data_IF_597187968274
#
_entry.id   IF_597187968274
#
_cell.length_a   1.000
_cell.length_b   1.000
_cell.length_c   1.000
_cell.angle_alpha   90.00
_cell.angle_beta   90.00
_cell.angle_gamma   90.00
#
_symmetry.space_group_name_H-M   'P 1'
#
loop_
_entity.id
_entity.type
_entity.pdbx_description
1 polymer ?
#
# COMPACT_ATOMS: atom_id res chain seq x y z
N UNK A 1 13.26 6.21 24.20
CA UNK A 1 12.42 5.59 25.25
C UNK A 1 11.68 4.51 24.65
N UNK A 2 11.68 3.30 25.52
CA UNK A 2 11.00 2.05 25.31
C UNK A 2 10.48 1.37 26.81
N UNK A 3 10.13 0.39 26.33
CA UNK A 3 9.13 -0.12 27.13
C UNK A 3 10.28 -1.72 27.99
N UNK A 4 10.01 -2.28 28.71
CA UNK A 4 10.88 -3.47 29.55
C UNK A 4 11.17 -4.29 28.44
N UNK A 5 9.97 -4.96 27.68
CA UNK A 5 10.38 -6.21 27.15
C UNK A 5 11.11 -5.89 25.92
N UNK A 6 10.72 -4.37 25.41
CA UNK A 6 11.65 -4.51 24.29
C UNK A 6 13.21 -4.06 24.53
N UNK A 7 13.29 -3.64 25.72
CA UNK A 7 14.80 -3.03 26.10
C UNK A 7 15.44 -4.78 26.34
N UNK A 8 14.37 -5.74 27.48
CA UNK A 8 15.28 -7.46 27.04
C UNK A 8 15.35 -8.02 26.20
N UNK A 9 14.49 -7.52 24.61
CA UNK A 9 14.64 -8.11 23.57
C UNK A 9 15.97 -7.71 23.18
N UNK A 10 16.61 -6.41 22.86
CA UNK A 10 17.85 -6.32 22.89
C UNK A 10 18.90 -6.83 23.31
N UNK A 11 19.86 -7.41 22.50
CA UNK A 11 20.73 -8.57 22.99
C UNK A 11 22.19 -7.72 24.05
N UNK A 12 22.34 -8.20 24.83
CA UNK A 12 23.15 -7.73 26.24
C UNK A 12 24.18 -6.75 25.51
N UNK A 13 24.93 -7.45 24.66
CA UNK A 13 25.97 -6.56 23.65
C UNK A 13 25.54 -5.28 23.16
N UNK A 14 24.49 -5.14 22.73
CA UNK A 14 23.92 -3.65 22.43
C UNK A 14 23.14 -3.11 23.36
N UNK A 15 23.01 -3.60 24.45
CA UNK A 15 22.43 -2.16 25.60
C UNK A 15 23.29 -2.17 26.22
N UNK A 16 23.50 -0.50 26.53
CA UNK A 16 22.66 0.29 26.37
C UNK A 16 22.91 0.67 24.58
N UNK A 17 22.01 0.92 23.96
CA UNK A 17 21.82 1.32 22.89
C UNK A 17 23.05 2.88 22.78
N UNK A 18 24.28 2.63 22.06
CA UNK A 18 25.64 3.55 22.06
C UNK A 18 24.49 4.91 21.23
N UNK A 19 25.82 6.25 21.95
CA UNK A 19 25.32 7.52 21.44
C UNK A 19 24.20 8.03 21.59
N UNK A 20 23.70 7.53 22.60
CA UNK A 20 21.95 7.95 22.65
C UNK A 20 21.81 7.59 24.44
N UNK A 21 20.95 8.80 25.05
CA UNK A 21 20.17 8.53 26.27
C UNK A 21 19.00 7.66 26.29
N UNK A 22 19.30 6.16 27.05
CA UNK A 22 18.57 5.24 26.79
C UNK A 22 17.08 5.43 28.02
N UNK A 23 15.70 5.58 27.65
CA UNK A 23 14.85 5.63 28.92
C UNK A 23 13.53 4.30 28.73
N UNK A 24 13.69 3.70 30.08
CA UNK A 24 13.17 2.35 29.85
C UNK A 24 12.17 2.77 30.76
N UNK A 25 11.02 2.34 30.37
CA UNK A 25 9.53 2.57 30.85
C UNK A 25 9.21 1.10 31.50
N UNK A 26 8.87 1.47 33.02
CA UNK A 26 8.99 -0.28 33.82
C UNK A 26 8.46 0.25 35.21
N UNK A 27 7.26 -0.86 35.57
CA UNK A 27 6.86 -0.77 37.10
C UNK A 27 7.86 -1.26 37.94
N UNK A 28 8.64 -2.23 37.70
CA UNK A 28 9.76 -2.46 38.20
C UNK A 28 11.20 -2.06 37.96
N UNK A 29 12.10 -2.12 39.35
CA UNK A 29 13.57 -1.64 38.54
C UNK A 29 14.32 -2.51 39.13
N UNK A 30 15.24 -2.87 38.39
CA UNK A 30 16.60 -4.16 38.79
C UNK A 30 17.62 -3.40 38.60
N UNK A 31 18.53 -4.39 39.69
CA UNK A 31 19.89 -3.78 39.36
C UNK A 31 20.41 -3.74 37.47
N UNK A 32 20.18 -4.23 36.88
CA UNK A 32 20.52 -4.05 35.38
C UNK A 32 20.19 -2.33 34.98
N UNK A 33 19.01 -1.93 35.68
CA UNK A 33 18.24 -0.98 35.01
C UNK A 33 18.76 0.51 35.89
N UNK A 34 19.72 -0.18 37.40
CA UNK A 34 20.34 0.93 38.17
C UNK A 34 21.36 1.70 37.47
N UNK A 35 22.07 1.21 36.04
CA UNK A 35 23.04 1.58 35.31
C UNK A 35 23.09 3.53 35.46
N UNK A 36 24.59 4.18 35.62
CA UNK A 36 24.38 4.97 35.51
C UNK A 36 24.35 5.89 33.82
N UNK A 37 24.06 5.25 33.00
CA UNK A 37 23.49 5.32 31.19
C UNK A 37 22.35 5.24 31.11
N UNK A 38 21.52 4.96 32.40
CA UNK A 38 19.80 4.92 31.58
C UNK A 38 18.98 4.84 32.64
N UNK A 39 18.04 6.07 32.23
CA UNK A 39 16.87 6.41 33.18
C UNK A 39 15.57 5.57 33.05
N UNK A 40 14.96 5.09 34.37
CA UNK A 40 13.90 4.55 34.31
C UNK A 40 12.81 5.61 34.38
N UNK A 41 11.73 5.30 34.05
CA UNK A 41 10.02 6.01 34.57
C UNK A 41 9.02 4.82 34.25
N UNK A 42 8.18 5.31 34.74
CA UNK A 42 6.82 4.23 35.37
C UNK A 42 5.61 4.80 34.02
N UNK A 43 5.58 6.00 33.32
CA UNK A 43 5.30 6.21 32.25
C UNK A 43 5.61 6.68 31.09
N UNK A 44 5.29 7.37 29.88
CA UNK A 44 5.70 7.41 28.62
C UNK A 44 5.53 9.06 29.32
N UNK A 45 5.03 9.69 30.13
CA UNK A 45 5.01 10.74 30.67
C UNK A 45 5.48 11.69 31.68
N UNK A 46 6.13 10.40 32.49
CA UNK A 46 7.60 10.53 33.28
C UNK A 46 8.55 10.59 32.41
N UNK A 47 8.70 9.79 31.93
CA UNK A 47 10.17 9.58 31.13
C UNK A 47 10.67 10.44 30.02
N UNK A 48 9.36 11.28 29.61
CA UNK A 48 9.34 12.80 28.96
C UNK A 48 10.45 13.80 29.87
N UNK A 49 9.59 13.65 31.28
CA UNK A 49 10.01 15.01 32.12
C UNK A 49 11.44 14.37 32.62
N UNK A 50 11.13 13.57 32.73
CA UNK A 50 12.53 12.40 33.47
C UNK A 50 13.81 12.94 32.42
N UNK A 51 13.81 13.02 31.08
CA UNK A 51 14.58 13.40 30.05
C UNK A 51 14.89 14.77 30.47
N UNK A 52 13.54 15.47 30.24
CA UNK A 52 13.93 16.78 30.03
C UNK A 52 14.90 17.40 31.67
N UNK A 53 14.63 16.92 32.37
CA UNK A 53 15.18 16.91 34.15
C UNK A 53 16.59 16.96 33.73
N UNK A 54 16.84 15.56 33.35
CA UNK A 54 18.41 14.74 33.24
C UNK A 54 19.66 15.67 31.83
N UNK A 55 18.69 16.10 30.86
CA UNK A 55 18.54 17.01 30.03
C UNK A 55 19.54 18.35 30.62
N UNK A 56 18.71 19.54 31.31
CA UNK A 56 18.74 20.26 32.13
C UNK A 56 19.77 20.46 33.33
N UNK A 57 19.80 19.41 33.60
CA UNK A 57 21.08 19.27 35.07
C UNK A 57 22.32 18.80 33.94
N UNK A 58 22.48 18.42 33.20
CA UNK A 58 23.61 18.30 32.32
C UNK A 58 23.82 19.08 31.76
N UNK A 59 23.04 20.06 31.15
CA UNK A 59 23.66 20.61 29.89
C UNK A 59 23.85 19.95 28.77
N UNK A 60 22.81 18.97 28.70
CA UNK A 60 23.53 18.41 27.34
C UNK A 60 22.39 18.48 26.11
N UNK A 61 22.63 18.54 24.33
CA UNK A 61 21.62 18.86 23.93
C UNK A 61 21.25 17.71 22.94
N UNK A 62 19.37 17.38 23.12
CA UNK A 62 19.08 16.23 22.86
C UNK A 62 18.61 16.71 21.47
N UNK A 63 18.72 16.14 20.45
CA UNK A 63 18.03 16.42 18.95
C UNK A 63 16.47 15.87 19.13
N UNK A 64 16.57 14.73 18.82
CA UNK A 64 15.14 14.29 18.62
C UNK A 64 14.65 12.87 19.84
N UNK A 65 13.47 12.94 20.24
CA UNK A 65 13.31 11.79 21.18
C UNK A 65 12.52 10.60 20.30
N UNK A 66 12.89 9.80 20.29
CA UNK A 66 12.40 8.50 19.44
C UNK A 66 11.86 7.46 20.38
N UNK A 67 10.39 7.20 20.41
CA UNK A 67 10.15 6.17 20.93
C UNK A 67 9.72 5.10 20.40
N UNK A 68 10.65 3.82 20.98
CA UNK A 68 11.07 2.35 19.80
C UNK A 68 10.32 1.25 20.16
N UNK A 69 9.07 1.34 21.11
CA UNK A 69 8.24 0.81 21.74
C UNK A 69 8.23 0.08 22.86
N UNK A 70 7.15 -0.87 23.25
CA UNK A 70 6.84 -1.66 22.57
C UNK A 70 4.88 -0.84 22.36
N UNK A 71 4.07 -2.13 21.87
CA UNK A 71 2.77 -1.50 21.58
C UNK A 71 2.06 -0.56 22.33
N UNK A 72 1.96 -0.74 23.60
CA UNK A 72 1.63 0.09 24.75
C UNK A 72 2.01 1.54 24.69
N UNK A 73 3.64 1.46 24.84
CA UNK A 73 3.99 2.63 24.17
C UNK A 73 3.92 3.72 23.46
N UNK A 74 3.50 2.85 21.66
CA UNK A 74 3.16 3.09 20.76
C UNK A 74 2.03 3.57 20.42
N UNK A 75 1.05 2.83 21.08
CA UNK A 75 -0.54 3.68 21.51
C UNK A 75 -0.53 4.59 22.17
N UNK A 76 0.11 4.83 23.75
CA UNK A 76 0.33 6.23 24.43
C UNK A 76 1.49 7.42 23.28
N UNK A 77 2.28 6.64 22.43
CA UNK A 77 3.29 8.00 21.95
C UNK A 77 1.72 8.52 20.91
N UNK A 78 1.22 7.55 19.71
CA UNK A 78 0.36 8.70 19.08
C UNK A 78 -0.53 9.05 19.03
N UNK A 79 -1.05 8.57 20.99
CA UNK A 79 -2.36 9.38 21.39
C UNK A 79 -1.74 10.94 21.67
N UNK A 80 -0.76 11.21 21.79
CA UNK A 80 -0.04 12.38 22.13
C UNK A 80 0.31 13.64 21.29
N UNK A 81 -0.52 14.67 21.37
CA UNK A 81 0.06 15.57 20.35
C UNK A 81 1.84 15.84 19.93
N UNK A 82 2.44 15.55 21.06
CA UNK A 82 3.66 15.38 20.57
C UNK A 82 4.38 14.74 20.17
N UNK A 83 3.98 13.37 19.15
CA UNK A 83 4.19 12.59 18.29
C UNK A 83 3.87 13.39 16.88
N UNK A 84 5.04 14.08 16.36
CA UNK A 84 5.08 14.61 15.03
C UNK A 84 5.31 13.58 14.06
N UNK A 85 6.10 12.55 14.04
CA UNK A 85 6.48 11.84 12.78
C UNK A 85 6.26 10.39 13.32
N UNK A 86 6.23 9.20 11.91
CA UNK A 86 6.04 7.82 12.79
C UNK A 86 6.95 7.19 11.16
N UNK A 87 7.83 6.82 12.11
CA UNK A 87 8.95 6.17 11.02
C UNK A 87 8.71 4.85 11.06
N UNK A 88 8.00 4.00 9.84
CA UNK A 88 7.56 2.95 9.74
C UNK A 88 8.47 1.79 8.52
N UNK A 89 9.00 0.86 8.91
CA UNK A 89 9.30 -0.54 7.92
C UNK A 89 8.06 -1.26 7.88
N UNK A 90 7.74 -1.03 6.85
CA UNK A 90 6.82 -2.33 6.08
C UNK A 90 7.55 -3.75 5.56
N UNK A 91 7.61 -4.84 5.87
CA UNK A 91 8.27 -5.99 5.75
C UNK A 91 7.04 -6.76 5.15
N UNK A 92 7.57 -7.70 4.37
CA UNK A 92 7.15 -8.80 3.52
C UNK A 92 7.53 -10.07 3.27
N UNK A 93 7.61 -11.46 4.02
CA UNK A 93 7.93 -12.42 3.92
C UNK A 93 7.03 -13.27 3.74
N UNK A 94 6.80 -14.52 3.03
CA UNK A 94 6.03 -15.86 3.23
C UNK A 94 5.92 -16.41 4.74
N UNK A 95 7.11 -16.18 5.28
CA UNK A 95 8.24 -16.68 6.52
C UNK A 95 7.30 -16.29 7.98
N UNK A 96 7.23 -14.66 7.20
CA UNK A 96 6.41 -14.42 8.76
C UNK A 96 4.91 -14.63 9.13
N UNK A 97 4.80 -15.30 10.22
CA UNK A 97 3.45 -16.49 10.67
C UNK A 97 3.65 -16.06 12.51
N UNK A 98 2.11 -15.94 13.12
CA UNK A 98 2.21 -16.03 14.51
C UNK A 98 3.06 -15.07 15.03
N UNK A 99 2.09 -13.65 15.32
CA UNK A 99 2.40 -12.55 15.99
C UNK A 99 1.57 -12.25 17.15
N UNK A 100 2.28 -12.28 18.37
CA UNK A 100 1.77 -11.61 19.61
C UNK A 100 1.67 -10.28 20.12
N UNK A 101 2.44 -9.66 19.07
CA UNK A 101 2.31 -7.72 19.80
C UNK A 101 2.45 -7.20 18.19
N UNK A 102 1.34 -6.30 18.92
CA UNK A 102 0.64 -5.46 17.29
C UNK A 102 1.38 -3.39 17.24
N UNK A 103 1.87 -3.26 16.18
CA UNK A 103 1.82 -1.89 15.69
C UNK A 103 0.22 -1.20 15.76
N UNK A 104 0.21 -0.09 16.87
CA UNK A 104 -1.31 0.40 16.55
C UNK A 104 -1.56 0.91 15.72
N UNK A 105 -2.80 0.96 14.89
CA UNK A 105 -3.87 1.87 13.76
C UNK A 105 -3.34 3.07 13.80
N UNK A 106 -2.79 3.60 12.66
CA UNK A 106 -2.19 4.92 12.82
C UNK A 106 -3.61 6.00 12.31
N UNK A 107 -3.94 6.78 13.30
CA UNK A 107 -4.55 6.93 13.19
C UNK A 107 -4.87 8.69 11.54
N UNK A 108 -5.92 8.04 10.29
CA UNK A 108 -5.64 8.80 9.20
C UNK A 108 -6.00 10.20 9.65
N UNK A 109 -6.71 10.28 9.83
CA UNK A 109 -7.29 11.66 10.30
C UNK A 109 -6.24 12.70 11.00
N UNK A 110 -5.27 12.00 11.79
CA UNK A 110 -4.37 12.58 12.09
C UNK A 110 -2.85 12.71 11.70
N UNK A 111 -2.91 11.68 11.28
CA UNK A 111 -1.74 11.42 10.38
C UNK A 111 -1.50 11.53 9.14
N UNK A 112 -0.73 11.76 8.00
CA UNK A 112 -0.73 11.64 6.19
C UNK A 112 0.46 10.58 6.43
N UNK A 113 0.36 10.04 5.23
CA UNK A 113 1.81 9.01 4.85
C UNK A 113 1.97 10.32 3.81
N UNK A 114 3.82 10.49 4.03
CA UNK A 114 4.54 11.27 3.58
C UNK A 114 5.50 11.09 2.39
N UNK A 115 5.92 10.03 2.96
CA UNK A 115 6.92 9.01 1.81
C UNK A 115 6.41 7.68 2.37
N UNK A 116 6.91 7.03 0.91
CA UNK A 116 7.17 5.65 0.84
C UNK A 116 7.72 4.73 -0.48
N UNK A 117 8.95 4.52 0.33
CA UNK A 117 10.21 4.19 -0.56
C UNK A 117 9.97 2.51 -1.66
N UNK A 118 10.84 2.21 -2.57
CA UNK A 118 10.56 1.26 -3.16
C UNK A 118 10.60 0.22 -1.96
N UNK A 119 10.25 -1.00 -2.87
CA UNK A 119 10.74 -2.20 -1.72
C UNK A 119 12.03 -2.80 -2.12
N UNK A 120 12.86 -2.59 -1.38
CA UNK A 120 14.07 -3.35 -0.72
C UNK A 120 13.89 -5.33 -0.25
N UNK A 121 15.11 -6.00 -0.95
CA UNK A 121 15.39 -7.37 -0.71
C UNK A 121 16.24 -7.51 0.42
N UNK A 122 15.67 -8.75 1.23
CA UNK A 122 17.30 -8.36 2.58
C UNK A 122 16.82 -10.31 2.17
N UNK A 123 18.17 -10.55 1.58
CA UNK A 123 18.17 -12.46 1.11
C UNK A 123 16.87 -12.50 -0.26
N UNK A 124 16.62 -13.91 -0.17
CA UNK A 124 15.44 -14.09 -0.97
C UNK A 124 13.80 -14.53 -0.95
N UNK A 125 13.73 -13.86 0.55
CA UNK A 125 12.38 -14.06 1.54
C UNK A 125 12.18 -13.17 2.11
N UNK A 126 13.11 -11.88 2.27
CA UNK A 126 12.48 -10.82 3.17
C UNK A 126 12.23 -9.46 1.87
N UNK A 127 11.43 -8.75 1.40
CA UNK A 127 11.27 -7.91 1.12
C UNK A 127 10.67 -6.65 2.44
N UNK A 128 11.28 -5.49 2.27
CA UNK A 128 11.16 -4.44 3.17
C UNK A 128 11.24 -2.80 2.50
N UNK A 129 10.27 -1.93 3.04
CA UNK A 129 10.84 -0.46 2.63
C UNK A 129 10.22 0.90 3.83
N UNK A 130 10.90 1.46 3.73
CA UNK A 130 10.58 2.39 4.53
C UNK A 130 9.02 3.57 3.99
N UNK A 131 8.57 4.15 5.29
CA UNK A 131 7.22 4.84 4.89
C UNK A 131 8.00 5.91 6.05
N UNK A 132 7.28 6.98 6.11
CA UNK A 132 7.46 8.34 6.65
C UNK A 132 5.95 8.83 6.96
N UNK A 133 5.33 8.78 8.07
CA UNK A 133 3.79 9.79 8.32
C UNK A 133 3.96 10.62 9.08
N UNK A 134 3.61 11.85 8.91
CA UNK A 134 4.06 13.24 9.63
C UNK A 134 2.11 13.42 10.12
N UNK A 135 2.63 13.89 11.80
CA UNK A 135 1.05 14.71 12.00
C UNK A 135 0.37 15.80 10.95
N UNK A 136 -0.59 15.47 10.96
CA UNK A 136 -1.63 16.46 10.47
C UNK A 136 -1.66 18.05 10.89
N UNK A 137 -1.15 19.21 10.60
CA UNK A 137 -1.20 20.37 11.79
C UNK A 137 -2.35 20.96 11.48
N UNK A 138 -2.77 21.36 11.80
CA UNK A 138 -4.65 21.71 12.02
C UNK A 138 -4.94 22.74 10.65
N UNK A 139 -3.71 23.49 10.06
CA UNK A 139 -3.95 24.82 9.55
C UNK A 139 -2.91 24.86 8.08
N UNK A 140 -2.69 23.43 7.25
CA UNK A 140 -2.10 23.13 6.78
C UNK A 140 -2.81 22.31 6.03
N UNK A 141 -3.06 22.24 4.53
CA UNK A 141 -3.40 20.77 3.84
C UNK A 141 -1.86 20.12 3.96
N UNK A 142 -1.95 19.14 4.20
CA UNK A 142 -0.93 18.39 3.92
C UNK A 142 -1.09 18.22 2.69
N UNK A 143 0.10 18.86 1.92
CA UNK A 143 0.28 17.84 0.35
C UNK A 143 0.57 16.77 0.22
N UNK A 144 -0.33 15.83 0.02
CA UNK A 144 -0.56 14.44 -0.33
C UNK A 144 0.53 14.16 -1.25
N UNK A 145 2.05 14.18 -0.74
CA UNK A 145 2.70 14.10 -2.13
C UNK A 145 2.64 13.07 -3.16
N UNK A 146 1.82 13.69 -4.64
CA UNK A 146 1.63 12.36 -5.44
C UNK A 146 2.09 11.05 -5.54
N UNK A 147 4.06 11.31 -5.29
CA UNK A 147 4.54 10.09 -5.08
C UNK A 147 4.63 9.49 -3.93
N UNK A 148 3.31 9.45 -2.62
CA UNK A 148 3.37 8.68 -1.78
C UNK A 148 2.44 7.66 -1.62
N UNK A 149 2.22 6.78 -2.03
CA UNK A 149 1.27 5.63 -2.32
C UNK A 149 1.72 4.99 -3.71
N UNK A 150 1.11 3.92 -3.87
CA UNK A 150 1.07 3.34 -5.24
C UNK A 150 0.71 4.51 -6.31
N UNK A 151 1.90 5.37 -6.82
CA UNK A 151 2.30 6.07 -7.53
C UNK A 151 2.31 6.07 -8.73
N UNK A 152 1.97 4.35 -9.14
CA UNK A 152 1.55 3.53 -10.70
C UNK A 152 0.33 3.84 -10.52
N UNK A 153 -0.62 3.23 -9.50
CA UNK A 153 -1.81 2.79 -9.75
C UNK A 153 -2.83 4.81 -9.37
N UNK A 154 -2.09 5.30 -9.16
CA UNK A 154 -2.60 6.78 -9.04
C UNK A 154 -2.23 7.42 -10.68
N UNK A 155 -1.40 6.76 -11.57
CA UNK A 155 -2.23 7.44 -13.04
C UNK A 155 -3.12 6.89 -13.90
N UNK A 156 -3.82 5.97 -13.21
CA UNK A 156 -5.32 5.40 -12.99
C UNK A 156 -6.13 5.94 -12.52
N UNK A 157 -6.08 6.50 -10.94
CA UNK A 157 -7.18 7.44 -10.47
C UNK A 157 -7.45 8.84 -10.77
N UNK A 158 -5.95 9.34 -11.26
CA UNK A 158 -6.09 10.94 -11.98
C UNK A 158 -6.54 10.67 -12.85
N UNK A 159 -6.44 9.96 -14.14
CA UNK A 159 -7.03 9.79 -15.25
C UNK A 159 -8.51 9.70 -15.08
N UNK A 160 -9.12 8.89 -13.93
CA UNK A 160 -10.90 8.92 -13.84
C UNK A 160 -10.86 10.50 -13.39
N UNK A 161 -9.84 10.56 -12.57
CA UNK A 161 -10.38 12.25 -11.89
C UNK A 161 -10.51 13.46 -13.43
N UNK A 162 -9.91 13.67 -13.64
CA UNK A 162 -9.72 14.13 -15.12
C UNK A 162 -10.40 14.04 -16.12
N UNK A 163 -11.10 13.16 -16.24
CA UNK A 163 -12.53 12.63 -17.04
C UNK A 163 -13.50 12.68 -16.46
N UNK A 164 -14.20 12.88 -14.88
CA UNK A 164 -14.63 12.92 -14.42
C UNK A 164 -15.14 14.90 -14.29
N UNK A 165 -13.97 15.64 -13.79
CA UNK A 165 -13.95 16.72 -13.50
C UNK A 165 -13.69 17.83 -14.72
N UNK A 166 -13.45 16.90 -16.38
CA UNK A 166 -12.66 17.65 -17.27
C UNK A 166 -13.33 17.25 -18.55
N UNK A 167 -13.50 16.07 -18.39
CA UNK A 167 -14.23 15.37 -20.05
C UNK A 167 -15.61 15.87 -20.61
N UNK A 168 -15.33 15.49 -21.68
CA UNK A 168 -16.57 16.04 -22.69
C UNK A 168 -17.82 15.00 -22.63
N UNK A 169 -18.94 15.61 -22.33
CA UNK A 169 -19.90 14.69 -22.69
C UNK A 169 -20.31 14.11 -24.05
N UNK A 170 -20.66 13.19 -24.39
CA UNK A 170 -20.82 12.48 -25.79
C UNK A 170 -21.72 11.37 -25.88
N UNK A 171 -22.56 11.34 -26.35
CA UNK A 171 -23.77 9.91 -26.91
C UNK A 171 -22.50 8.90 -27.16
N UNK A 172 -22.84 7.74 -27.43
CA UNK A 172 -22.16 6.81 -27.95
C UNK A 172 -23.14 5.72 -28.58
N UNK A 173 -22.73 4.49 -29.41
CA UNK A 173 -23.45 3.70 -29.63
C UNK A 173 -24.43 2.63 -28.49
N UNK A 174 -24.04 2.96 -27.90
CA UNK A 174 -24.91 1.86 -26.33
C UNK A 174 -26.01 2.83 -26.29
N UNK A 175 -26.31 3.81 -26.54
CA UNK A 175 -27.46 5.22 -26.01
C UNK A 175 -27.10 5.53 -24.50
N UNK A 176 -26.03 5.15 -23.58
CA UNK A 176 -25.74 5.27 -22.34
C UNK A 176 -25.46 6.71 -22.17
N UNK A 177 -24.37 7.14 -23.25
CA UNK A 177 -23.60 8.49 -23.13
C UNK A 177 -22.42 8.29 -22.09
N UNK A 178 -21.39 8.61 -21.85
CA UNK A 178 -20.17 8.89 -21.89
C UNK A 178 -19.65 10.31 -21.43
N UNK A 179 -18.35 10.26 -20.16
CA UNK A 179 -17.52 11.80 -20.54
C UNK A 179 -16.35 10.95 -21.48
N UNK A 180 -15.50 11.96 -21.67
CA UNK A 180 -14.73 11.16 -22.22
C UNK A 180 -13.27 12.47 -22.60
N UNK A 181 -12.32 11.70 -22.86
CA UNK A 181 -11.12 12.50 -22.58
C UNK A 181 -10.32 11.79 -24.24
N UNK A 182 -9.52 12.26 -25.09
CA UNK A 182 -8.69 11.86 -26.05
C UNK A 182 -7.43 12.17 -25.56
N UNK A 183 -6.62 10.90 -25.75
CA UNK A 183 -5.06 10.74 -25.64
C UNK A 183 -4.42 11.00 -24.33
N UNK A 184 -5.03 9.83 -23.66
CA UNK A 184 -5.00 9.41 -22.23
C UNK A 184 -3.36 8.52 -22.15
N UNK A 185 -2.40 8.38 -21.31
CA UNK A 185 -1.33 7.58 -21.60
C UNK A 185 -1.02 7.22 -19.79
N UNK A 186 -0.66 6.51 -19.73
CA UNK A 186 -0.26 6.04 -18.36
C UNK A 186 0.86 4.51 -18.59
N UNK A 187 1.88 4.74 -17.84
CA UNK A 187 3.31 3.68 -17.74
C UNK A 187 3.14 3.11 -16.10
N UNK A 188 3.31 1.43 -16.47
CA UNK A 188 3.64 0.41 -15.09
C UNK A 188 5.06 0.39 -15.12
N UNK A 189 5.34 -0.30 -14.21
CA UNK A 189 6.60 -0.96 -14.27
C UNK A 189 6.41 -2.38 -14.25
N UNK A 190 7.06 -3.48 -14.70
CA UNK A 190 6.79 -4.66 -14.71
C UNK A 190 7.87 -5.36 -14.14
N UNK A 191 9.08 -4.61 -13.67
CA UNK A 191 10.17 -4.93 -12.78
C UNK A 191 10.00 -5.44 -11.27
N UNK A 192 11.38 -6.10 -10.51
CA UNK A 192 10.99 -6.62 -9.60
C UNK A 192 10.23 -7.40 -9.30
N UNK A 193 9.28 -7.96 -10.17
CA UNK A 193 8.46 -8.95 -10.29
C UNK A 193 7.05 -8.65 -9.89
N UNK A 194 6.90 -7.62 -10.02
CA UNK A 194 5.44 -6.79 -10.23
C UNK A 194 4.33 -6.86 -11.54
N UNK A 195 3.51 -7.06 -11.10
CA UNK A 195 2.50 -6.95 -12.01
C UNK A 195 0.73 -5.81 -11.39
N UNK A 196 0.84 -4.63 -12.55
CA UNK A 196 0.37 -3.71 -12.14
C UNK A 196 -1.41 -3.84 -12.27
N UNK A 197 -1.34 -4.84 -11.22
CA UNK A 197 -3.11 -5.40 -11.06
C UNK A 197 -4.18 -3.95 -9.95
N UNK A 198 -4.93 -3.17 -10.59
CA UNK A 198 -5.24 -2.20 -9.63
C UNK A 198 -5.61 -2.55 -7.79
N UNK A 199 -5.19 -2.14 -6.95
CA UNK A 199 -5.54 -2.49 -5.37
C UNK A 199 -6.68 -1.20 -4.90
N UNK A 200 -7.51 -0.47 -5.67
CA UNK A 200 -8.64 0.21 -5.29
C UNK A 200 -9.93 -0.47 -5.74
N UNK A 201 -9.74 -1.38 -6.35
CA UNK A 201 -10.67 -2.23 -6.48
C UNK A 201 -10.11 -3.57 -7.13
N UNK A 202 -10.94 -4.81 -6.04
CA UNK A 202 -10.72 -6.50 -6.67
C UNK A 202 -10.71 -6.44 -8.01
N UNK A 203 -9.65 -6.99 -9.03
CA UNK A 203 -10.06 -6.81 -10.56
C UNK A 203 -9.84 -8.84 -10.59
N UNK A 204 -11.11 -9.36 -11.79
CA UNK A 204 -11.24 -10.40 -12.05
C UNK A 204 -10.07 -11.36 -12.67
N UNK A 205 -9.24 -11.25 -11.70
CA UNK A 205 -7.54 -11.99 -12.60
C UNK A 205 -8.05 -13.46 -13.44
N UNK A 206 -8.78 -13.88 -12.88
CA UNK A 206 -9.30 -15.43 -13.39
C UNK A 206 -9.60 -14.77 -14.80
N UNK A 207 -10.51 -13.99 -15.11
CA UNK A 207 -11.05 -14.02 -16.07
C UNK A 207 -10.16 -13.36 -17.40
N UNK A 208 -9.34 -12.44 -16.52
CA UNK A 208 -8.09 -11.92 -17.72
C UNK A 208 -7.29 -12.93 -18.31
N UNK A 209 -7.14 -13.72 -17.29
CA UNK A 209 -5.77 -14.93 -17.72
C UNK A 209 -6.92 -15.57 -18.69
N UNK A 210 -7.78 -16.21 -18.43
CA UNK A 210 -8.38 -17.03 -19.14
C UNK A 210 -8.63 -16.15 -20.32
N UNK A 211 -8.98 -15.27 -20.56
CA UNK A 211 -8.98 -14.53 -22.12
C UNK A 211 -7.69 -14.24 -23.15
N UNK A 212 -6.71 -13.75 -21.79
CA UNK A 212 -5.36 -13.76 -22.81
C UNK A 212 -5.01 -15.26 -23.07
N UNK A 213 -5.30 -16.45 -22.75
CA UNK A 213 -4.84 -17.50 -23.09
C UNK A 213 -5.88 -18.05 -24.35
N UNK A 214 -7.39 -17.52 -23.90
CA UNK A 214 -8.11 -17.61 -25.28
C UNK A 214 -7.77 -16.66 -26.77
N UNK A 215 -7.28 -16.10 -26.56
CA UNK A 215 -6.73 -14.88 -27.48
C UNK A 215 -5.48 -15.75 -28.19
N UNK A 216 -4.49 -16.16 -27.28
CA UNK A 216 -3.49 -16.46 -27.97
C UNK A 216 -3.47 -17.87 -28.76
N UNK A 217 -4.62 -18.84 -28.29
CA UNK A 217 -5.08 -20.18 -29.38
C UNK A 217 -5.61 -19.98 -29.78
N UNK A 218 -6.03 -18.33 -30.77
CA UNK A 218 -5.92 -18.04 -31.54
C UNK A 218 -8.18 -18.19 -31.58
N UNK A 219 -8.45 -18.66 -30.57
CA UNK A 219 -10.19 -18.71 -30.27
C UNK A 219 -11.34 -17.58 -30.67
N UNK A 220 -12.12 -18.00 -31.18
CA UNK A 220 -13.62 -16.51 -31.12
C UNK A 220 -14.71 -17.12 -30.87
N UNK A 221 -14.78 -18.21 -30.92
CA UNK A 221 -16.06 -19.01 -29.48
C UNK A 221 -16.18 -18.23 -28.14
N UNK A 222 -16.78 -17.54 -27.80
CA UNK A 222 -17.17 -17.14 -26.43
C UNK A 222 -17.53 -18.16 -25.48
N UNK A 223 -18.42 -19.16 -26.28
CA UNK A 223 -18.72 -20.47 -25.25
C UNK A 223 -17.80 -20.66 -24.41
N UNK A 224 -16.40 -20.98 -25.45
CA UNK A 224 -15.51 -21.39 -24.24
C UNK A 224 -14.91 -21.02 -23.37
N UNK A 225 -15.02 -19.93 -23.16
CA UNK A 225 -14.43 -18.79 -22.09
C UNK A 225 -16.21 -19.24 -20.98
N UNK A 226 -17.74 -18.71 -21.39
CA UNK A 226 -18.63 -19.34 -20.43
C UNK A 226 -18.27 -20.44 -19.78
N UNK A 227 -17.79 -21.67 -20.54
CA UNK A 227 -17.62 -22.82 -20.21
C UNK A 227 -16.84 -22.94 -18.87
N UNK A 228 -16.06 -21.76 -18.49
CA UNK A 228 -14.61 -21.89 -17.46
C UNK A 228 -15.45 -20.58 -16.81
N UNK A 229 -16.60 -20.47 -16.68
CA UNK A 229 -17.08 -19.43 -15.78
C UNK A 229 -16.85 -17.91 -15.95
N UNK A 230 -16.46 -17.65 -17.15
CA UNK A 230 -16.24 -16.12 -17.59
C UNK A 230 -17.14 -15.74 -18.92
N UNK A 231 -17.81 -15.02 -18.50
CA UNK A 231 -18.84 -14.73 -18.56
C UNK A 231 -18.69 -12.90 -19.69
N UNK A 232 -17.68 -12.06 -19.72
CA UNK A 232 -17.30 -11.35 -20.15
C UNK A 232 -17.89 -11.06 -21.84
N UNK A 233 -17.67 -11.95 -22.58
CA UNK A 233 -18.37 -11.94 -23.99
C UNK A 233 -19.71 -12.38 -24.52
N UNK A 234 -20.42 -12.74 -23.40
CA UNK A 234 -21.68 -13.44 -23.60
C UNK A 234 -22.53 -12.50 -24.39
N UNK A 235 -22.66 -11.30 -23.80
CA UNK A 235 -23.73 -10.25 -24.34
C UNK A 235 -23.40 -10.06 -25.68
N UNK A 236 -21.77 -9.77 -26.11
CA UNK A 236 -21.63 -9.36 -27.45
C UNK A 236 -21.53 -11.07 -28.59
N UNK A 237 -21.56 -12.35 -28.35
CA UNK A 237 -21.77 -13.36 -28.62
C UNK A 237 -23.11 -13.43 -28.74
N UNK A 238 -24.00 -13.02 -27.93
CA UNK A 238 -25.80 -13.11 -27.81
C UNK A 238 -26.11 -13.16 -29.37
N UNK A 239 -27.18 -14.43 -29.81
CA UNK A 239 -27.93 -14.27 -31.21
C UNK A 239 -28.21 -12.60 -31.04
N UNK A 240 -29.22 -12.36 -30.51
CA UNK A 240 -29.93 -11.42 -30.32
C UNK A 240 -28.68 -10.14 -30.93
N UNK A 241 -27.74 -9.94 -30.34
CA UNK A 241 -26.23 -8.96 -30.40
C UNK A 241 -25.87 -9.15 -32.05
N UNK A 242 -25.66 -10.43 -32.57
CA UNK A 242 -25.60 -10.73 -33.68
C UNK A 242 -26.37 -10.20 -35.08
N UNK A 243 -27.50 -10.57 -34.46
CA UNK A 243 -28.45 -10.11 -35.60
C UNK A 243 -28.42 -8.56 -35.70
N UNK A 244 -28.51 -7.60 -34.90
CA UNK A 244 -28.13 -6.02 -34.38
C UNK A 244 -26.93 -5.91 -35.33
N UNK A 245 -26.13 -6.95 -35.63
CA UNK A 245 -24.61 -6.23 -36.39
C UNK A 245 -25.08 -7.14 -38.02
N UNK A 246 -25.91 -7.51 -38.18
CA UNK A 246 -26.21 -8.18 -39.48
C UNK A 246 -25.38 -9.53 -39.72
N UNK A 247 -24.80 -9.97 -38.77
CA UNK A 247 -23.81 -11.43 -38.74
C UNK A 247 -24.90 -12.79 -38.47
N UNK A 248 -26.07 -12.55 -39.56
CA UNK A 248 -27.34 -13.76 -39.08
C UNK A 248 -26.40 -15.08 -39.10
N UNK A 249 -25.46 -15.47 -39.63
CA UNK A 249 -24.67 -16.48 -40.53
C UNK A 249 -23.83 -16.71 -39.33
N UNK A 250 -23.57 -15.84 -38.79
CA UNK A 250 -22.65 -16.67 -37.09
C UNK A 250 -23.16 -17.27 -36.41
N UNK A 251 -22.78 -18.26 -35.79
CA UNK A 251 -23.44 -18.84 -34.73
C UNK A 251 -23.15 -18.43 -33.34
N UNK A 252 -24.41 -18.54 -32.27
CA UNK A 252 -24.31 -17.57 -31.40
C UNK A 252 -22.75 -18.42 -30.64
N UNK A 253 -22.49 -17.05 -29.96
CA UNK A 253 -21.22 -17.06 -29.40
C UNK A 253 -19.79 -16.99 -30.75
N UNK A 254 -20.22 -17.63 -31.53
CA UNK A 254 -19.21 -17.28 -32.94
C UNK A 254 -18.89 -15.67 -33.09
N UNK A 255 -17.88 -15.18 -32.23
CA UNK A 255 -17.64 -13.65 -32.05
C UNK A 255 -16.63 -12.94 -34.12
N UNK A 256 -16.73 -13.86 -34.60
CA UNK A 256 -15.89 -13.87 -35.88
C UNK A 256 -14.14 -13.72 -35.85
N UNK A 257 -13.90 -13.03 -36.86
CA UNK A 257 -12.59 -12.77 -36.73
C UNK A 257 -11.82 -12.13 -36.20
N UNK A 258 -11.50 -11.90 -34.50
CA UNK A 258 -11.62 -10.84 -33.67
C UNK A 258 -9.97 -10.80 -33.11
N UNK A 259 -9.39 -10.44 -31.91
CA UNK A 259 -8.09 -10.43 -31.54
C UNK A 259 -7.52 -11.78 -31.31
N UNK A 260 -8.00 -12.71 -31.14
CA UNK A 260 -7.06 -14.07 -31.25
C UNK A 260 -6.80 -14.53 -32.51
N UNK A 261 -7.90 -14.31 -33.26
CA UNK A 261 -7.77 -15.00 -34.89
C UNK A 261 -6.98 -13.84 -35.69
N UNK A 262 -7.10 -12.48 -35.71
CA UNK A 262 -5.92 -11.99 -36.18
C UNK A 262 -4.42 -11.86 -35.61
N UNK A 263 -3.98 -11.58 -34.54
CA UNK A 263 -2.68 -12.72 -33.89
C UNK A 263 -2.47 -13.90 -34.34
N UNK A 264 -3.03 -14.90 -34.86
CA UNK A 264 -2.78 -15.91 -35.05
C UNK A 264 -3.05 -16.39 -37.10
N UNK A 265 -3.40 -15.55 -37.75
CA UNK A 265 -3.99 -15.89 -38.70
C UNK A 265 -4.40 -14.56 -39.57
N UNK A 266 -3.75 -13.63 -39.59
CA UNK A 266 -3.45 -12.34 -39.87
C UNK A 266 -4.05 -11.85 -41.00
N UNK A 267 -5.36 -11.62 -41.81
CA UNK A 267 -5.60 -11.61 -43.47
C UNK A 267 -6.14 -13.10 -44.26
N UNK A 268 -6.43 -14.58 -43.42
CA UNK A 268 -7.01 -15.13 -43.70
C UNK A 268 -8.42 -15.09 -44.11
#
# INVERSE_FOLDING_TARGET
>A
VMGRKTWESIPRQRRPLSNRINVVVSSSIDNELSSANILTAKSLNDALSSLFDHVDQHNINVGKIFVIGGERLFKEALASTACESIYLTEIRSPELRDFDVFFPAIPANEYALTERGCWKKSGDYLSYRFCEFRRIADDRFVEVNPQVGNVEEMQYLNAIRDILDNGVDRSDRTGTGTLSKFGLHMRFSLRDNTLPLITTKKVFWRGVVEELLWFVRGFTDSKLLSAKGVHIWDGNGSREYLDSRGLFHNEEGDLGPVYGFQWSHFGA
#
